data_IF_383576179477
#
_entry.id   IF_383576179477
#
_cell.length_a   1.000
_cell.length_b   1.000
_cell.length_c   1.000
_cell.angle_alpha   90.00
_cell.angle_beta   90.00
_cell.angle_gamma   90.00
#
_symmetry.space_group_name_H-M   'P 1'
#
loop_
_entity.id
_entity.type
_entity.pdbx_description
1 polymer ?
#
# COMPACT_ATOMS: atom_id res chain seq x y z
N UNK A 1 0.07 33.83 11.36
CA UNK A 1 -0.44 32.57 11.31
C UNK A 1 0.61 32.02 10.34
N UNK A 2 1.51 31.16 10.65
CA UNK A 2 2.47 30.26 9.52
C UNK A 2 1.83 29.83 8.61
N UNK A 3 2.27 29.24 7.52
CA UNK A 3 2.20 28.04 6.80
C UNK A 3 2.44 26.89 7.31
N UNK A 4 2.23 25.73 6.33
CA UNK A 4 2.73 24.31 6.31
C UNK A 4 4.20 24.68 6.94
N UNK A 5 4.83 23.97 7.00
CA UNK A 5 6.23 23.65 7.68
C UNK A 5 6.66 22.84 6.47
N UNK A 6 7.57 23.31 5.72
CA UNK A 6 8.35 22.53 4.95
C UNK A 6 9.41 21.52 5.27
N UNK A 7 9.21 20.01 5.31
CA UNK A 7 10.03 19.18 5.90
C UNK A 7 11.12 19.09 4.39
N UNK A 8 11.93 18.21 4.76
CA UNK A 8 13.11 17.85 3.44
C UNK A 8 13.50 16.01 3.84
N UNK A 9 12.85 15.22 5.18
CA UNK A 9 12.85 13.73 4.92
C UNK A 9 11.94 13.37 5.52
N UNK A 10 11.26 12.30 5.13
CA UNK A 10 10.48 11.08 5.47
C UNK A 10 10.50 11.16 7.28
N UNK A 11 11.90 11.73 8.04
CA UNK A 11 12.25 10.93 9.08
C UNK A 11 11.15 12.63 9.84
N UNK A 12 11.74 13.45 9.53
CA UNK A 12 10.96 14.94 9.43
C UNK A 12 9.40 14.58 9.75
N UNK A 13 8.79 13.60 9.43
CA UNK A 13 6.86 13.42 9.50
C UNK A 13 6.73 12.76 10.75
N UNK A 14 7.55 11.77 10.98
CA UNK A 14 7.26 10.28 12.13
C UNK A 14 6.71 11.29 13.37
N UNK A 15 7.29 12.24 13.68
CA UNK A 15 7.26 12.78 14.73
C UNK A 15 5.45 13.30 15.11
N UNK A 16 5.11 13.62 13.90
CA UNK A 16 3.62 14.22 14.02
C UNK A 16 3.01 13.50 12.72
N UNK A 17 2.84 12.70 12.86
CA UNK A 17 2.30 11.84 11.51
C UNK A 17 1.63 10.68 12.44
N UNK A 18 0.41 10.20 12.41
CA UNK A 18 -0.29 9.20 13.23
C UNK A 18 -1.16 8.33 11.93
N UNK A 19 -1.05 7.18 11.80
CA UNK A 19 -1.89 6.30 11.46
C UNK A 19 -3.42 6.09 12.04
N UNK A 20 -4.48 6.88 10.96
CA UNK A 20 -5.37 7.15 11.81
C UNK A 20 -7.07 6.60 11.09
N UNK A 21 -6.66 5.55 9.97
CA UNK A 21 -7.56 4.84 8.92
C UNK A 21 -7.01 3.81 8.45
N UNK A 22 -7.37 2.74 8.20
CA UNK A 22 -7.67 1.82 6.97
C UNK A 22 -8.58 1.65 6.21
N UNK A 23 -8.03 1.99 5.11
CA UNK A 23 -9.65 2.05 3.81
C UNK A 23 -9.31 0.77 3.27
N UNK A 24 -10.47 -0.13 3.12
CA UNK A 24 -10.24 -1.13 2.34
C UNK A 24 -10.94 -0.93 1.11
N UNK A 25 -10.66 -0.81 -0.40
CA UNK A 25 -10.97 -0.60 -1.51
C UNK A 25 -11.58 -2.01 -2.18
N UNK A 26 -10.90 -2.75 -2.56
CA UNK A 26 -11.27 -3.44 -3.04
C UNK A 26 -10.88 -5.25 -2.55
N UNK A 27 -11.20 -6.20 -2.39
CA UNK A 27 -11.00 -7.13 -2.22
C UNK A 27 -11.65 -8.48 -3.10
N UNK A 28 -11.16 -9.15 -3.80
CA UNK A 28 -11.72 -10.17 -4.72
C UNK A 28 -10.81 -11.76 -4.74
N UNK A 29 -11.95 -12.71 -5.07
CA UNK A 29 -11.23 -13.70 -5.48
C UNK A 29 -11.78 -14.82 -6.12
N UNK A 30 -11.17 -15.51 -6.63
CA UNK A 30 -11.58 -16.46 -7.80
C UNK A 30 -11.02 -17.85 -7.80
N UNK A 31 -11.42 -18.56 -7.62
CA UNK A 31 -11.04 -19.96 -8.26
C UNK A 31 -11.04 -20.15 -9.50
N UNK A 32 -9.65 -20.70 -10.22
CA UNK A 32 -9.40 -20.93 -11.52
C UNK A 32 -9.16 -22.37 -11.58
N UNK A 33 -8.35 -22.69 -12.83
CA UNK A 33 -8.02 -24.03 -12.69
C UNK A 33 -7.19 -23.46 -14.01
N UNK A 34 -5.69 -22.92 -13.41
CA UNK A 34 -4.56 -22.70 -14.82
C UNK A 34 -3.15 -23.74 -14.20
N UNK A 35 -3.26 -24.53 -15.44
CA UNK A 35 -2.20 -25.74 -15.25
C UNK A 35 -0.71 -25.30 -15.28
N UNK A 36 -0.65 -24.08 -16.51
CA UNK A 36 0.61 -23.22 -17.12
C UNK A 36 1.05 -22.04 -16.06
N UNK A 37 0.09 -21.89 -14.65
CA UNK A 37 0.69 -20.67 -13.69
C UNK A 37 1.94 -21.75 -13.15
N UNK A 38 2.66 -21.02 -12.81
CA UNK A 38 3.89 -21.28 -11.85
C UNK A 38 3.53 -21.85 -10.43
N UNK A 39 3.67 -22.79 -10.26
CA UNK A 39 4.12 -23.37 -8.64
C UNK A 39 4.33 -22.43 -7.41
N UNK A 40 4.71 -21.59 -7.54
CA UNK A 40 5.05 -19.96 -6.62
C UNK A 40 4.01 -19.74 -6.76
N UNK A 41 3.62 -18.40 -6.33
CA UNK A 41 2.64 -17.44 -6.31
C UNK A 41 2.95 -16.37 -7.02
N UNK A 42 2.71 -15.63 -8.22
CA UNK A 42 3.10 -14.74 -8.69
C UNK A 42 2.39 -13.59 -7.84
N UNK A 43 3.13 -12.63 -7.71
CA UNK A 43 2.71 -11.38 -6.95
C UNK A 43 3.43 -10.33 -7.87
N UNK A 44 2.27 -8.92 -7.78
CA UNK A 44 2.68 -8.26 -7.98
C UNK A 44 1.64 -6.63 -7.35
N UNK A 45 2.77 -5.85 -7.24
CA UNK A 45 2.53 -4.30 -6.08
C UNK A 45 1.86 -3.39 -6.95
N UNK A 46 1.01 -2.46 -6.54
CA UNK A 46 0.57 -1.24 -7.28
C UNK A 46 0.52 -0.28 -6.41
N UNK A 47 1.42 0.71 -5.85
CA UNK A 47 2.12 1.75 -5.06
C UNK A 47 1.28 2.89 -5.52
N UNK A 48 0.71 3.38 -4.81
CA UNK A 48 0.19 5.25 -5.21
C UNK A 48 0.07 5.88 -4.01
N UNK A 49 0.38 6.82 -4.27
CA UNK A 49 0.05 7.94 -2.59
C UNK A 49 -0.63 9.21 -2.86
N UNK A 50 -0.93 9.53 -1.95
CA UNK A 50 -2.08 11.20 -2.23
C UNK A 50 -1.89 11.89 -1.11
N UNK A 51 -1.55 13.21 -0.89
CA UNK A 51 -1.97 14.05 0.17
C UNK A 51 -2.39 15.23 0.10
N UNK A 52 -2.59 15.94 1.33
CA UNK A 52 -2.80 17.11 1.06
C UNK A 52 -1.62 18.02 2.34
N UNK A 53 -1.44 19.20 2.67
CA UNK A 53 -1.35 19.73 3.98
C UNK A 53 -1.52 18.99 5.62
N UNK A 54 -2.21 18.29 5.58
CA UNK A 54 -2.47 17.69 6.98
C UNK A 54 -3.16 16.70 6.58
N UNK A 55 -2.77 15.37 5.32
CA UNK A 55 -2.97 13.92 5.75
C UNK A 55 -2.11 13.15 4.33
N UNK A 56 -1.79 12.29 4.28
CA UNK A 56 -1.02 11.39 3.44
C UNK A 56 -1.55 10.06 3.21
N UNK A 57 -1.98 9.65 2.18
CA UNK A 57 -2.39 8.02 2.15
C UNK A 57 -0.97 7.12 1.11
N UNK A 58 -0.94 6.10 1.54
CA UNK A 58 -0.38 4.94 0.82
C UNK A 58 -1.33 3.83 0.46
N UNK A 59 -1.38 3.34 -1.17
CA UNK A 59 -2.71 2.90 -1.16
C UNK A 59 -1.92 1.90 -2.15
N UNK A 60 -1.85 0.43 -1.69
CA UNK A 60 -1.84 -0.49 -2.47
C UNK A 60 -2.38 -1.58 -2.89
N UNK A 61 -2.16 -1.84 -3.76
CA UNK A 61 -3.00 -3.21 -4.87
C UNK A 61 -2.22 -3.94 -5.02
N UNK A 62 -2.89 -5.19 -4.08
CA UNK A 62 -1.62 -6.34 -4.56
C UNK A 62 -2.36 -7.54 -4.96
N UNK A 63 -1.92 -8.10 -6.30
CA UNK A 63 -2.78 -9.14 -7.09
C UNK A 63 -1.45 -10.32 -7.13
N UNK A 64 -2.43 -11.58 -6.05
CA UNK A 64 -1.31 -13.16 -6.76
C UNK A 64 -2.35 -13.92 -7.53
N UNK A 65 -1.75 -14.32 -8.25
CA UNK A 65 -2.17 -15.59 -9.23
C UNK A 65 -1.53 -17.02 -8.55
N UNK A 66 -1.84 -17.63 -8.42
CA UNK A 66 -1.92 -19.19 -8.65
C UNK A 66 -2.57 -20.26 -9.46
N UNK A 67 -1.76 -21.34 -9.83
CA UNK A 67 -2.49 -22.27 -10.58
C UNK A 67 -4.02 -22.32 -9.89
N UNK A 68 -4.22 -22.40 -8.09
CA UNK A 68 -5.91 -22.41 -8.09
C UNK A 68 -6.58 -21.43 -8.05
N UNK A 69 -6.43 -19.84 -7.98
CA UNK A 69 -7.01 -18.85 -7.47
C UNK A 69 -6.17 -17.81 -8.30
N UNK A 70 -7.22 -16.54 -8.60
CA UNK A 70 -6.77 -14.88 -8.68
C UNK A 70 -7.13 -14.13 -7.59
N UNK A 71 -6.41 -13.57 -6.71
CA UNK A 71 -6.72 -12.72 -5.55
C UNK A 71 -6.27 -11.45 -5.62
N UNK A 72 -7.21 -10.18 -5.15
CA UNK A 72 -6.67 -9.08 -5.05
C UNK A 72 -7.28 -8.84 -3.78
N UNK A 73 -6.10 -8.16 -3.02
CA UNK A 73 -6.41 -6.73 -2.08
C UNK A 73 -5.90 -5.49 -2.09
N UNK A 74 -6.74 -4.61 -2.03
CA UNK A 74 -6.47 -3.40 -2.32
C UNK A 74 -7.08 -2.37 -1.08
N UNK A 75 -6.00 -2.13 -0.72
CA UNK A 75 -6.23 -1.25 1.19
C UNK A 75 -5.19 -0.08 1.05
N UNK A 76 -5.23 0.88 1.58
CA UNK A 76 -4.92 2.58 2.05
C UNK A 76 -4.70 2.55 3.05
N UNK A 77 -3.89 2.96 4.03
CA UNK A 77 -3.20 3.40 5.04
C UNK A 77 -3.52 4.78 4.82
N UNK A 78 -4.25 5.76 6.28
CA UNK A 78 -3.99 7.17 5.98
C UNK A 78 -3.81 7.56 7.20
N UNK A 79 -2.53 8.97 6.75
CA UNK A 79 -1.62 9.29 8.62
C UNK A 79 -1.97 10.69 8.12
N UNK A 80 -2.39 10.71 9.65
CA UNK A 80 -2.94 12.45 9.78
C UNK A 80 -1.60 13.08 10.33
N UNK A 81 -1.36 14.34 9.77
CA UNK A 81 -0.21 15.27 10.23
C UNK A 81 -0.81 15.63 11.63
N UNK A 82 -0.38 15.66 12.78
CA UNK A 82 -0.52 16.82 13.85
C UNK A 82 -0.70 18.27 13.75
N UNK A 83 -0.40 18.86 12.96
CA UNK A 83 0.78 20.13 12.20
C UNK A 83 0.20 19.89 10.98
N UNK A 84 0.08 21.58 9.92
CA UNK A 84 0.15 21.30 8.77
C UNK A 84 1.90 21.56 7.96
N UNK A 85 1.86 20.25 6.86
CA UNK A 85 3.14 19.62 6.83
C UNK A 85 2.82 20.00 4.77
N UNK A 86 3.95 20.81 4.26
CA UNK A 86 4.77 20.73 3.31
C UNK A 86 5.70 19.89 2.59
N UNK A 87 5.28 18.30 2.58
CA UNK A 87 5.55 17.13 1.75
C UNK A 87 6.79 17.33 0.66
N UNK A 88 7.65 17.71 0.11
CA UNK A 88 8.29 17.19 -1.05
C UNK A 88 7.89 15.73 -1.39
N UNK A 89 8.26 15.71 -2.79
CA UNK A 89 7.62 14.77 -3.44
C UNK A 89 8.79 13.44 -3.14
N UNK A 90 10.06 14.32 -2.89
CA UNK A 90 11.71 13.22 -2.49
C UNK A 90 10.70 12.60 -1.17
N UNK A 91 10.75 13.26 -0.17
CA UNK A 91 10.43 13.29 1.41
C UNK A 91 8.67 12.13 1.06
N UNK A 92 8.28 12.53 0.39
CA UNK A 92 7.06 11.51 0.05
C UNK A 92 6.94 10.03 -0.26
N UNK A 93 8.00 10.10 -1.56
CA UNK A 93 8.54 8.64 -1.72
C UNK A 93 9.32 8.02 -0.49
N UNK A 94 9.66 8.57 -0.04
CA UNK A 94 10.81 7.91 1.06
C UNK A 94 9.94 7.69 2.05
N UNK A 95 8.68 8.38 2.38
CA UNK A 95 7.79 8.04 3.51
C UNK A 95 7.20 6.89 3.26
N UNK A 96 6.31 6.62 1.88
CA UNK A 96 6.25 5.76 1.32
C UNK A 96 6.61 4.22 1.20
N UNK A 97 7.60 4.62 1.09
CA UNK A 97 8.70 3.54 0.61
C UNK A 97 9.18 2.46 2.15
N UNK A 98 9.32 3.54 3.09
CA UNK A 98 9.72 2.87 4.59
C UNK A 98 9.24 3.14 5.00
N UNK A 99 7.50 3.53 5.46
CA UNK A 99 6.38 3.58 5.98
C UNK A 99 5.14 3.01 6.04
N UNK A 100 4.72 4.04 4.95
CA UNK A 100 3.57 3.69 4.01
C UNK A 100 3.27 2.07 3.81
N UNK A 101 4.23 1.62 2.95
CA UNK A 101 3.84 0.14 2.38
C UNK A 101 3.90 -0.28 3.33
N UNK A 102 4.84 -0.41 4.17
CA UNK A 102 4.65 -1.48 5.37
C UNK A 102 3.86 -1.42 6.70
N UNK A 103 2.89 -0.38 6.45
CA UNK A 103 2.13 -0.19 7.37
C UNK A 103 0.70 -1.12 6.93
N UNK A 104 0.91 -1.00 5.31
CA UNK A 104 -0.36 -1.67 4.39
C UNK A 104 -0.31 -2.66 4.29
N UNK A 105 0.95 -3.74 4.09
CA UNK A 105 1.33 -4.95 4.04
C UNK A 105 0.69 -6.04 4.91
N UNK A 106 0.65 -5.70 6.47
CA UNK A 106 0.24 -6.64 7.34
C UNK A 106 -1.38 -6.72 6.83
N UNK A 107 -2.06 -5.30 6.75
CA UNK A 107 -3.41 -6.04 5.99
C UNK A 107 -3.73 -6.68 5.23
N UNK A 108 -2.33 -6.66 3.76
CA UNK A 108 -3.35 -7.21 2.73
C UNK A 108 -2.67 -8.76 2.59
N UNK A 109 -1.65 -8.84 3.54
CA UNK A 109 -1.44 -10.57 3.62
C UNK A 109 -2.65 -11.17 4.21
N UNK A 110 -3.13 -10.38 5.20
CA UNK A 110 -4.22 -10.95 6.26
C UNK A 110 -5.55 -11.06 4.89
N UNK A 111 -5.70 -10.38 4.29
CA UNK A 111 -6.92 -10.23 3.17
C UNK A 111 -6.54 -11.53 1.96
N UNK A 112 -5.46 -11.51 1.58
CA UNK A 112 -5.00 -12.65 0.67
C UNK A 112 -5.39 -14.11 1.20
N UNK A 113 -4.84 -14.05 2.55
CA UNK A 113 -5.15 -15.18 3.17
C UNK A 113 -6.25 -15.75 3.83
N UNK A 114 -7.36 -15.00 4.40
CA UNK A 114 -8.41 -15.25 4.57
C UNK A 114 -9.39 -15.33 3.15
N UNK A 115 -9.54 -14.66 1.98
CA UNK A 115 -10.07 -14.78 0.82
C UNK A 115 -9.54 -16.44 0.24
N UNK A 116 -8.48 -16.79 0.09
CA UNK A 116 -8.05 -17.94 -0.42
C UNK A 116 -8.74 -19.28 0.56
N UNK A 117 -8.74 -18.84 1.87
CA UNK A 117 -9.68 -19.74 2.82
C UNK A 117 -11.02 -19.74 2.20
N UNK A 118 -11.52 -18.44 2.27
CA UNK A 118 -13.14 -18.96 1.59
C UNK A 118 -13.18 -19.23 0.38
N UNK A 119 -12.30 -19.14 -0.53
CA UNK A 119 -12.74 -20.18 -1.97
C UNK A 119 -11.89 -21.46 -1.74
N UNK A 120 -11.81 -21.82 -0.60
CA UNK A 120 -11.31 -23.70 -0.17
C UNK A 120 -10.03 -23.59 -1.12
N UNK A 121 -8.89 -22.84 -1.27
CA UNK A 121 -7.66 -22.84 -1.94
C UNK A 121 -6.58 -22.83 -1.00
N UNK A 122 -5.25 -23.47 -1.12
CA UNK A 122 -4.29 -23.39 -0.28
C UNK A 122 -3.42 -21.98 -0.12
N UNK A 123 -3.64 -21.28 1.17
CA UNK A 123 -3.72 -20.04 0.97
C UNK A 123 -1.91 -19.54 0.37
N UNK A 124 -1.72 -18.92 -0.21
CA UNK A 124 -0.28 -18.25 -0.53
C UNK A 124 1.02 -18.03 0.25
N UNK A 125 1.67 -18.36 0.75
CA UNK A 125 2.90 -17.64 1.42
C UNK A 125 3.54 -16.63 0.60
N UNK A 126 3.28 -15.60 0.81
CA UNK A 126 3.83 -13.98 0.66
C UNK A 126 4.96 -13.85 2.05
N UNK A 127 5.87 -13.69 0.79
CA UNK A 127 7.41 -13.38 1.54
C UNK A 127 7.67 -11.82 2.24
N UNK A 128 8.75 -11.75 3.27
CA UNK A 128 8.58 -10.57 3.43
C UNK A 128 8.67 -9.28 2.26
N UNK A 129 8.28 -8.11 2.88
CA UNK A 129 8.15 -7.57 1.37
C UNK A 129 9.10 -6.45 2.69
N UNK A 130 10.66 -5.95 1.38
CA UNK A 130 11.62 -5.04 1.84
C UNK A 130 11.85 -4.00 1.18
N UNK A 131 11.76 -2.96 1.72
CA UNK A 131 11.98 -1.38 0.82
C UNK A 131 12.81 -1.77 0.26
N UNK A 132 12.68 -1.14 -1.36
CA UNK A 132 13.40 -0.82 -2.39
C UNK A 132 12.83 -2.05 -3.09
N UNK A 133 12.33 -2.80 -2.94
CA UNK A 133 12.09 -4.07 -3.63
C UNK A 133 10.75 -3.13 -4.39
N UNK A 134 10.09 -2.38 -4.59
CA UNK A 134 8.93 -2.19 -5.17
C UNK A 134 9.00 -1.11 -5.98
N UNK A 135 8.25 -0.27 -7.06
CA UNK A 135 8.11 1.23 -7.45
C UNK A 135 6.94 1.55 -7.39
N UNK A 136 6.97 3.02 -7.02
CA UNK A 136 5.69 3.88 -6.53
C UNK A 136 5.06 4.56 -7.99
N UNK A 137 3.94 4.49 -7.94
CA UNK A 137 3.53 4.99 -8.94
C UNK A 137 2.87 6.82 -8.53
N UNK A 138 3.51 7.92 -8.74
CA UNK A 138 3.00 8.96 -8.44
C UNK A 138 1.84 9.31 -9.33
N UNK A 139 0.56 9.52 -8.75
CA UNK A 139 -0.49 9.93 -9.21
C UNK A 139 -0.04 11.89 -9.09
N UNK A 140 -0.30 12.40 -10.44
CA UNK A 140 0.31 13.45 -10.55
C UNK A 140 -0.99 14.52 -11.04
N UNK A 141 -1.99 13.57 -11.28
CA UNK A 141 -3.49 14.48 -11.26
C UNK A 141 -3.96 15.28 -10.64
N UNK A 142 -3.78 14.77 -9.20
CA UNK A 142 -4.33 15.50 -7.94
C UNK A 142 -3.96 17.11 -7.83
N UNK A 143 -2.75 17.46 -8.50
CA UNK A 143 -1.72 18.83 -8.06
C UNK A 143 -2.71 19.48 -8.63
N UNK A 144 -3.83 19.61 -9.74
CA UNK A 144 -4.30 20.88 -10.34
C UNK A 144 -5.76 20.82 -9.80
N UNK A 145 -5.80 20.59 -8.93
CA UNK A 145 -7.89 20.50 -8.09
C UNK A 145 -7.71 21.04 -6.75
#
# INVERSE_FOLDING_TARGET
MSGPRLISTAAEMLPVVELTEIKVYEITGKRIDDPHAAAEPEQSLDVQARGSENWFETRVKLSVHTPEALLLADVGAVFTFSEPLEVPQVAAGEFVEKVGVMAVYPFLREHIFTTAGRLGVAPPVLGLLRAGTFTIASDQQDSDR
#
